data_IF_595957023081
#
_entry.id   IF_595957023081
#
_cell.length_a   1.000
_cell.length_b   1.000
_cell.length_c   1.000
_cell.angle_alpha   90.00
_cell.angle_beta   90.00
_cell.angle_gamma   90.00
#
_symmetry.space_group_name_H-M   'P 1'
#
loop_
_entity.id
_entity.type
_entity.pdbx_description
1 polymer ?
#
# COMPACT_ATOMS: atom_id res chain seq x y z
N UNK A 1 -4.60 -14.32 18.74
CA UNK A 1 -4.04 -14.18 17.22
C UNK A 1 -4.69 -14.13 16.25
N UNK A 2 -4.40 -12.79 15.31
CA UNK A 2 -5.49 -12.67 14.08
C UNK A 2 -5.42 -13.63 13.16
N UNK A 3 -6.08 -14.03 12.48
CA UNK A 3 -6.42 -14.73 11.00
C UNK A 3 -5.74 -14.65 10.26
N UNK A 4 -5.28 -13.61 9.98
CA UNK A 4 -4.45 -13.23 8.56
C UNK A 4 -2.88 -13.67 9.05
N UNK A 5 -2.55 -12.91 10.41
CA UNK A 5 -1.36 -13.17 10.79
C UNK A 5 -0.92 -15.09 10.54
N UNK A 6 -1.88 -15.61 11.08
CA UNK A 6 -1.57 -17.10 11.19
C UNK A 6 -1.62 -17.49 9.76
N UNK A 7 -2.46 -16.97 8.99
CA UNK A 7 -2.36 -17.36 7.33
C UNK A 7 -0.84 -17.39 6.94
N UNK A 8 -0.59 -16.12 6.80
CA UNK A 8 0.82 -15.86 6.51
C UNK A 8 2.40 -16.67 6.90
N UNK A 9 2.32 -16.44 8.56
CA UNK A 9 3.07 -17.78 9.03
C UNK A 9 2.79 -18.91 8.61
N UNK A 10 1.72 -19.71 8.38
CA UNK A 10 1.67 -21.26 8.45
C UNK A 10 1.86 -21.13 6.68
N UNK A 11 1.98 -20.45 5.71
CA UNK A 11 1.87 -20.58 4.42
C UNK A 11 3.73 -20.16 4.25
N UNK A 12 4.37 -19.86 4.79
CA UNK A 12 5.70 -19.83 4.76
C UNK A 12 6.36 -20.96 4.87
N UNK A 13 5.85 -21.47 5.42
CA UNK A 13 6.17 -23.21 6.21
C UNK A 13 6.24 -24.07 4.78
N UNK A 14 4.72 -23.40 4.12
CA UNK A 14 4.08 -24.78 3.09
C UNK A 14 4.71 -24.38 1.55
N UNK A 15 5.40 -23.15 1.39
CA UNK A 15 5.66 -22.93 0.12
C UNK A 15 4.52 -22.43 -0.90
N UNK A 16 3.58 -21.80 0.02
CA UNK A 16 2.41 -21.16 -1.19
C UNK A 16 2.48 -20.27 -1.05
N UNK A 17 2.02 -19.31 -2.12
CA UNK A 17 2.15 -17.87 -2.16
C UNK A 17 0.85 -17.25 -1.93
N UNK A 18 0.87 -16.54 -1.07
CA UNK A 18 -0.36 -15.75 -0.86
C UNK A 18 -0.21 -14.56 -1.76
N UNK A 19 -1.23 -14.32 -2.60
CA UNK A 19 -1.69 -13.38 -3.67
C UNK A 19 -2.51 -12.18 -2.89
N UNK A 20 -2.18 -10.88 -3.01
CA UNK A 20 -3.39 -9.77 -2.80
C UNK A 20 -3.03 -8.54 -4.03
N UNK A 21 -3.92 -8.27 -3.84
CA UNK A 21 -4.19 -6.60 -4.97
C UNK A 21 -3.72 -5.35 -3.77
N UNK A 22 -3.37 -4.25 -4.84
CA UNK A 22 -2.50 -3.16 -4.58
C UNK A 22 -3.30 -2.13 -4.02
N UNK A 23 -3.20 -1.07 -2.96
CA UNK A 23 -3.65 -0.22 -2.81
C UNK A 23 -4.07 0.78 -4.65
N UNK A 24 -5.63 0.88 -4.44
CA UNK A 24 -5.38 2.27 -6.11
C UNK A 24 -5.59 1.40 -6.97
N UNK A 25 -5.56 0.46 -7.39
CA UNK A 25 -5.63 -0.20 -8.76
C UNK A 25 -6.66 -0.88 -8.62
N UNK A 26 -7.17 -2.24 -8.47
CA UNK A 26 -8.18 -3.03 -8.72
C UNK A 26 -9.23 -2.58 -7.98
N UNK A 27 -9.29 -1.73 -6.78
CA UNK A 27 -10.13 -1.84 -5.82
C UNK A 27 -10.20 -0.53 -5.69
N UNK A 28 -10.68 0.26 -6.98
CA UNK A 28 -10.41 1.98 -6.62
C UNK A 28 -12.07 2.39 -5.93
N UNK A 29 -13.25 1.27 -5.91
CA UNK A 29 -14.59 1.25 -5.51
C UNK A 29 -14.87 0.35 -4.97
N UNK A 30 -16.15 0.16 -3.93
CA UNK A 30 -16.22 -1.01 -3.21
C UNK A 30 -16.81 -2.00 -3.79
N UNK A 31 -17.45 -1.60 -4.86
CA UNK A 31 -17.85 -2.97 -5.89
C UNK A 31 -17.26 -3.83 -6.30
N UNK A 32 -15.70 -3.12 -6.64
CA UNK A 32 -15.09 -4.01 -7.19
C UNK A 32 -14.17 -4.47 -6.24
N UNK A 33 -13.98 -4.10 -4.70
CA UNK A 33 -13.88 -5.31 -3.79
C UNK A 33 -14.84 -6.05 -3.95
N UNK A 34 -16.33 -6.26 -3.85
CA UNK A 34 -17.38 -7.29 -4.10
C UNK A 34 -16.80 -8.31 -5.23
N UNK A 35 -16.66 -7.64 -6.15
CA UNK A 35 -16.34 -8.29 -7.64
C UNK A 35 -15.28 -9.35 -7.44
N UNK A 36 -13.90 -8.60 -6.95
CA UNK A 36 -12.53 -9.27 -7.35
C UNK A 36 -13.18 -10.17 -6.07
N UNK A 37 -13.49 -10.32 -4.96
CA UNK A 37 -13.27 -10.79 -3.88
C UNK A 37 -14.71 -12.61 -4.75
N UNK A 38 -15.29 -11.92 -5.62
CA UNK A 38 -16.81 -13.56 -5.84
C UNK A 38 -15.90 -13.82 -7.07
N UNK A 39 -14.95 -13.38 -7.67
CA UNK A 39 -14.76 -13.60 -9.03
C UNK A 39 -13.35 -14.58 -9.15
N UNK A 40 -12.37 -13.45 -8.40
CA UNK A 40 -10.94 -14.12 -8.04
C UNK A 40 -10.24 -14.95 -7.46
N UNK A 41 -10.50 -16.14 -7.04
CA UNK A 41 -10.36 -16.94 -5.71
C UNK A 41 -8.95 -16.97 -5.70
N UNK A 42 -8.20 -17.08 -6.40
CA UNK A 42 -6.78 -16.79 -6.37
C UNK A 42 -5.92 -15.64 -4.97
N UNK A 43 -7.00 -14.52 -5.26
CA UNK A 43 -6.42 -13.33 -4.28
C UNK A 43 -7.39 -13.42 -2.87
N UNK A 44 -6.21 -13.67 -2.03
CA UNK A 44 -6.16 -14.07 -0.55
C UNK A 44 -6.69 -12.92 0.37
N UNK A 45 -6.04 -11.44 -0.49
CA UNK A 45 -5.77 -10.53 0.54
C UNK A 45 -6.53 -8.82 -0.44
N UNK A 46 -7.45 -8.52 -0.22
CA UNK A 46 -7.78 -7.30 -1.26
C UNK A 46 -7.46 -5.87 -0.17
N UNK A 47 -6.50 -5.49 -0.75
CA UNK A 47 -6.31 -3.99 -0.61
C UNK A 47 -7.16 -2.55 -0.75
N UNK A 48 -7.82 -2.23 -0.41
CA UNK A 48 -8.63 -0.98 -0.70
C UNK A 48 -7.81 -0.19 -1.36
N UNK A 49 -8.67 1.16 -1.92
CA UNK A 49 -7.87 2.50 -2.05
C UNK A 49 -7.75 2.98 -0.69
N UNK A 50 -6.88 3.99 -0.57
CA UNK A 50 -6.71 4.85 0.65
C UNK A 50 -7.67 5.41 1.10
N UNK A 51 -8.24 6.09 1.78
CA UNK A 51 -9.25 6.57 2.49
C UNK A 51 -8.60 7.34 3.81
N UNK A 52 -9.24 8.52 3.46
CA UNK A 52 -8.62 9.86 4.35
C UNK A 52 -10.19 9.90 5.55
N UNK A 53 -9.63 11.12 6.23
CA UNK A 53 -11.01 10.95 7.06
C UNK A 53 -11.97 11.56 6.33
N UNK A 54 -11.66 12.88 5.11
CA UNK A 54 -12.49 13.31 4.50
C UNK A 54 -12.21 13.73 3.25
N UNK A 55 -13.06 13.56 2.25
CA UNK A 55 -12.82 13.27 0.35
C UNK A 55 -12.11 13.84 0.25
N UNK A 56 -11.62 13.08 -0.81
CA UNK A 56 -10.22 14.08 -1.72
C UNK A 56 -10.67 13.95 -3.08
N UNK A 57 -10.98 14.86 -4.28
CA UNK A 57 -10.91 14.93 -5.31
C UNK A 57 -9.46 14.67 -5.94
N UNK A 58 -8.47 14.26 -5.58
CA UNK A 58 -7.25 14.40 -6.20
C UNK A 58 -6.85 15.25 -7.14
N UNK A 59 -5.96 14.94 -8.35
CA UNK A 59 -5.45 15.71 -9.37
C UNK A 59 -6.34 15.40 -10.70
N UNK A 60 -6.37 16.79 -11.48
CA UNK A 60 -7.01 16.90 -12.57
C UNK A 60 -6.90 16.04 -13.87
N UNK A 61 -7.09 15.31 -14.30
CA UNK A 61 -6.82 14.07 -15.38
C UNK A 61 -6.23 15.34 -16.32
N UNK A 62 -5.19 14.51 -17.42
CA UNK A 62 -4.71 13.27 -17.27
C UNK A 62 -3.94 12.97 -15.99
N UNK A 63 -4.06 11.81 -14.81
CA UNK A 63 -3.25 11.79 -13.82
C UNK A 63 -2.94 10.37 -13.92
N UNK A 64 -3.09 9.57 -15.21
CA UNK A 64 -1.89 8.28 -15.44
C UNK A 64 -1.93 8.09 -16.93
N UNK A 65 -0.55 7.90 -17.17
CA UNK A 65 0.04 7.31 -18.55
C UNK A 65 0.69 5.89 -18.69
N UNK A 66 0.67 5.86 -19.89
CA UNK A 66 1.35 4.33 -19.91
C UNK A 66 2.49 4.71 -20.97
N UNK A 67 4.09 4.71 -20.74
CA UNK A 67 4.88 5.26 -21.70
C UNK A 67 5.10 4.06 -22.00
N UNK A 68 5.19 2.88 -21.53
CA UNK A 68 5.27 1.70 -23.05
C UNK A 68 4.38 0.47 -21.94
N UNK A 69 4.59 -0.51 -22.76
CA UNK A 69 3.73 -1.74 -22.77
C UNK A 69 3.83 -2.40 -21.05
N UNK A 70 2.69 -2.74 -20.24
CA UNK A 70 2.87 -2.72 -19.09
C UNK A 70 3.87 -1.88 -17.82
N UNK A 71 3.57 -0.72 -18.26
CA UNK A 71 4.72 0.15 -17.58
C UNK A 71 3.81 1.63 -17.28
N UNK A 72 3.59 2.44 -16.09
CA UNK A 72 2.44 3.38 -15.95
C UNK A 72 3.51 4.03 -15.37
N UNK A 73 2.94 5.59 -15.32
CA UNK A 73 3.73 6.59 -14.52
C UNK A 73 1.85 6.97 -14.27
N UNK A 74 1.59 7.44 -12.79
CA UNK A 74 0.63 8.45 -12.36
C UNK A 74 0.81 9.34 -11.50
N UNK A 75 -0.12 10.02 -11.57
CA UNK A 75 -0.22 11.21 -10.19
C UNK A 75 -1.66 11.43 -9.75
N UNK A 76 -2.22 10.40 -9.34
CA UNK A 76 -3.82 10.50 -8.60
C UNK A 76 -4.33 11.62 -7.75
N UNK A 77 -3.10 11.68 -7.24
CA UNK A 77 -3.45 12.68 -5.55
C UNK A 77 -4.08 12.12 -4.53
N UNK A 78 -4.62 11.05 -4.05
CA UNK A 78 -5.09 10.39 -3.23
C UNK A 78 -6.81 10.94 -3.31
N UNK A 79 -6.97 10.23 -4.78
CA UNK A 79 -8.44 10.54 -4.99
C UNK A 79 -9.48 9.80 -4.17
N UNK A 80 -9.74 10.14 -3.49
CA UNK A 80 -10.96 9.20 -2.44
C UNK A 80 -12.22 9.51 -1.53
N UNK A 81 -13.51 8.83 -1.64
CA UNK A 81 -14.75 9.54 -0.98
C UNK A 81 -14.90 9.58 0.65
N UNK A 82 -13.45 9.74 1.09
CA UNK A 82 -13.74 9.67 2.33
C UNK A 82 -14.06 8.54 3.42
N UNK A 83 -13.55 8.16 4.50
CA UNK A 83 -14.11 7.25 5.77
C UNK A 83 -15.88 6.94 5.50
N UNK A 84 -16.43 8.08 5.73
CA UNK A 84 -17.99 8.21 6.01
C UNK A 84 -18.79 7.59 5.24
N UNK A 85 -18.40 7.70 3.74
CA UNK A 85 -18.36 7.13 2.80
C UNK A 85 -18.07 5.52 2.38
N UNK A 86 -17.23 5.18 2.62
CA UNK A 86 -16.22 4.52 2.54
C UNK A 86 -16.73 3.04 3.26
N UNK A 87 -16.60 3.37 4.57
CA UNK A 87 -17.07 2.41 6.21
C UNK A 87 -18.67 1.51 5.46
N UNK A 88 -19.80 2.04 5.46
CA UNK A 88 -20.87 1.59 5.35
C UNK A 88 -20.91 0.15 4.40
N UNK A 89 -20.33 0.99 3.33
CA UNK A 89 -19.90 -0.23 1.90
C UNK A 89 -19.06 -1.38 2.07
N UNK A 90 -17.97 -0.59 2.58
CA UNK A 90 -17.37 -2.22 3.26
C UNK A 90 -17.64 -3.05 4.18
N UNK A 91 -18.54 -2.35 5.50
CA UNK A 91 -19.18 -3.04 6.59
C UNK A 91 -20.23 -4.09 5.64
N UNK A 92 -20.97 -3.55 4.56
CA UNK A 92 -22.41 -4.41 4.25
C UNK A 92 -21.41 -5.87 3.03
N UNK A 93 -20.04 -5.18 2.82
CA UNK A 93 -19.06 -6.26 1.69
C UNK A 93 -19.07 -7.54 2.85
N UNK A 94 -18.44 -6.85 4.11
CA UNK A 94 -18.27 -7.61 5.04
C UNK A 94 -19.41 -8.86 5.86
N UNK A 95 -20.32 -8.10 5.80
CA UNK A 95 -21.37 -8.59 6.33
C UNK A 95 -22.20 -10.05 5.33
N UNK A 96 -22.13 -9.32 4.33
CA UNK A 96 -22.03 -10.77 3.00
C UNK A 96 -21.15 -11.58 3.16
N UNK A 97 -20.20 -12.14 3.85
CA UNK A 97 -19.42 -13.25 4.21
C UNK A 97 -18.44 -12.92 2.88
N UNK A 98 -17.20 -11.89 3.00
CA UNK A 98 -16.54 -11.95 2.33
C UNK A 98 -15.37 -13.17 2.22
N UNK A 99 -15.06 -13.66 1.31
CA UNK A 99 -14.16 -15.16 1.24
C UNK A 99 -12.63 -14.44 1.73
N UNK A 100 -11.97 -13.37 1.11
CA UNK A 100 -10.58 -12.86 0.93
C UNK A 100 -10.33 -11.92 2.00
N UNK A 101 -9.40 -11.68 3.14
CA UNK A 101 -8.63 -11.03 3.96
C UNK A 101 -8.95 -9.54 3.62
N UNK A 102 -9.64 -8.48 4.11
CA UNK A 102 -9.37 -6.99 4.02
C UNK A 102 -8.42 -6.43 4.29
N UNK A 103 -7.67 -5.45 3.57
CA UNK A 103 -6.83 -4.85 4.12
C UNK A 103 -7.34 -3.78 3.89
N UNK A 104 -7.36 -2.70 4.71
CA UNK A 104 -7.56 -1.55 4.55
C UNK A 104 -7.09 0.04 4.03
N UNK A 105 -6.47 0.10 3.37
CA UNK A 105 -5.39 1.28 2.97
C UNK A 105 -6.07 3.06 3.60
N UNK A 106 -5.31 3.47 4.44
CA UNK A 106 -5.54 4.85 4.69
C UNK A 106 -4.36 5.80 4.90
N UNK A 107 -5.30 6.99 4.60
CA UNK A 107 -3.86 8.16 4.37
C UNK A 107 -3.82 8.99 5.29
N UNK A 108 -3.30 9.97 5.76
CA UNK A 108 -3.74 11.53 6.63
C UNK A 108 -2.16 12.33 6.29
N UNK A 109 -2.22 13.13 7.35
CA UNK A 109 -0.78 14.09 6.74
C UNK A 109 -0.50 14.24 8.86
N UNK A 110 -1.15 14.20 9.67
CA UNK A 110 -0.95 14.07 10.80
C UNK A 110 -1.71 12.75 11.81
N UNK A 111 -0.89 12.54 12.77
CA UNK A 111 -1.39 11.04 13.81
C UNK A 111 -2.77 11.35 14.29
N UNK A 112 -3.59 12.31 14.39
CA UNK A 112 -4.51 11.74 14.90
C UNK A 112 -5.72 11.38 14.02
N UNK A 113 -5.69 11.76 13.01
CA UNK A 113 -6.30 11.32 11.48
C UNK A 113 -6.05 10.42 11.22
N UNK A 114 -4.44 9.44 11.92
CA UNK A 114 -4.39 7.72 11.22
C UNK A 114 -5.35 7.31 12.57
N UNK A 115 -5.55 7.74 13.58
CA UNK A 115 -5.75 7.20 15.24
C UNK A 115 -7.35 6.86 14.47
N UNK A 116 -7.93 8.02 14.07
CA UNK A 116 -8.89 8.39 13.64
C UNK A 116 -9.56 7.51 12.55
N UNK A 117 -8.87 7.23 11.68
CA UNK A 117 -9.28 5.90 10.39
C UNK A 117 -8.92 4.55 11.37
N UNK A 118 -7.76 4.67 11.67
CA UNK A 118 -7.38 3.27 12.36
C UNK A 118 -8.95 2.42 13.37
N UNK A 119 -9.36 3.53 14.11
CA UNK A 119 -10.59 3.16 15.20
C UNK A 119 -11.47 2.86 14.58
N UNK A 120 -11.99 4.11 12.94
CA UNK A 120 -13.20 3.73 12.07
C UNK A 120 -13.32 2.45 11.47
N UNK A 121 -12.17 1.93 10.96
CA UNK A 121 -11.87 0.43 9.99
C UNK A 121 -11.59 -0.64 10.74
N UNK A 122 -11.12 -0.53 12.37
CA UNK A 122 -10.81 -1.86 12.72
C UNK A 122 -11.66 -3.15 13.12
N UNK A 123 -13.05 -2.31 13.22
CA UNK A 123 -14.05 -3.48 13.52
C UNK A 123 -14.20 -4.34 11.86
N UNK A 124 -14.30 -3.91 10.95
CA UNK A 124 -14.01 -4.29 9.79
C UNK A 124 -13.31 -5.19 8.82
N UNK A 125 -11.94 -4.65 9.45
CA UNK A 125 -10.42 -5.11 8.71
C UNK A 125 -9.64 -5.93 8.99
N UNK A 126 -8.57 -7.10 8.37
CA UNK A 126 -8.01 -7.95 8.68
C UNK A 126 -6.73 -7.08 9.18
N UNK A 127 -6.31 -6.23 8.64
CA UNK A 127 -5.28 -5.44 8.81
C UNK A 127 -5.75 -3.88 7.81
N UNK A 128 -5.22 -2.94 8.50
CA UNK A 128 -5.02 -1.79 8.05
C UNK A 128 -3.91 -1.19 7.83
N UNK A 129 -3.45 -0.99 6.56
CA UNK A 129 -2.92 -0.03 5.68
C UNK A 129 -2.47 1.29 5.99
N UNK A 130 -1.24 2.35 6.72
CA UNK A 130 -1.17 3.67 6.61
C UNK A 130 -0.44 3.56 5.42
N UNK A 131 -0.71 4.56 4.43
CA UNK A 131 0.25 4.87 3.35
C UNK A 131 1.08 5.87 3.98
N UNK A 132 2.66 5.95 4.27
CA UNK A 132 3.38 6.64 4.43
C UNK A 132 4.01 7.40 3.51
N UNK A 133 3.53 6.98 2.08
CA UNK A 133 4.93 6.93 1.25
C UNK A 133 4.21 7.74 -0.55
N UNK A 134 3.53 8.28 -0.12
CA UNK A 134 2.29 9.27 -1.79
C UNK A 134 3.59 9.98 -2.02
N UNK A 135 4.36 10.48 -3.15
CA UNK A 135 5.21 11.12 -3.35
C UNK A 135 4.57 12.28 -3.81
N UNK A 136 3.60 12.38 -4.28
CA UNK A 136 2.25 13.83 -5.09
C UNK A 136 1.56 14.41 -3.67
N UNK A 137 1.38 14.03 -2.58
CA UNK A 137 1.00 14.72 -1.53
C UNK A 137 1.67 16.19 -1.14
N UNK A 138 0.68 16.93 -0.98
CA UNK A 138 1.47 18.05 -0.16
C UNK A 138 2.56 17.80 1.06
N UNK A 139 3.06 19.33 1.42
CA UNK A 139 4.04 18.79 2.31
C UNK A 139 2.86 18.58 3.49
N UNK A 140 3.41 17.00 4.25
CA UNK A 140 3.05 16.53 5.43
C UNK A 140 2.04 15.12 5.26
N UNK A 141 1.78 14.75 3.65
CA UNK A 141 1.30 13.84 3.27
C UNK A 141 2.34 12.86 2.75
N UNK A 142 2.42 11.29 3.40
CA UNK A 142 2.77 10.26 2.95
C UNK A 142 4.47 10.94 2.42
N UNK A 143 4.62 11.20 1.79
CA UNK A 143 6.37 11.77 1.38
C UNK A 143 7.34 11.92 2.42
N UNK A 144 6.80 13.11 2.97
CA UNK A 144 7.51 13.65 4.61
C UNK A 144 7.96 12.65 5.78
N UNK A 145 6.82 12.10 5.66
CA UNK A 145 6.68 10.40 6.78
C UNK A 145 7.28 9.36 6.59
N UNK A 146 7.27 9.12 5.07
CA UNK A 146 7.92 7.99 4.66
C UNK A 146 9.22 7.88 4.49
N UNK A 147 9.75 9.45 4.51
CA UNK A 147 11.35 9.56 4.31
C UNK A 147 11.97 9.52 5.47
N UNK A 148 11.90 10.08 6.98
CA UNK A 148 12.29 10.66 7.96
C UNK A 148 11.81 9.71 8.77
N UNK A 149 12.94 8.80 9.19
CA UNK A 149 13.18 7.83 9.87
C UNK A 149 12.31 8.20 11.41
N UNK A 150 12.50 9.58 11.96
CA UNK A 150 12.08 9.77 13.86
C UNK A 150 10.66 10.05 13.41
N UNK A 151 10.08 10.99 12.45
CA UNK A 151 8.67 11.25 11.79
C UNK A 151 8.00 9.85 11.83
N UNK A 152 8.30 8.85 10.86
CA UNK A 152 7.57 7.49 11.04
C UNK A 152 7.70 7.06 12.21
N UNK A 153 9.11 7.10 13.08
CA UNK A 153 8.78 6.01 14.21
C UNK A 153 7.56 6.83 15.36
N UNK A 154 7.88 8.42 15.30
CA UNK A 154 7.17 9.04 16.15
C UNK A 154 5.50 8.79 15.81
N UNK A 155 5.35 8.78 14.73
CA UNK A 155 3.45 8.83 13.75
C UNK A 155 3.20 7.13 14.35
N UNK A 156 3.94 6.38 14.27
CA UNK A 156 3.72 4.35 14.34
C UNK A 156 3.05 4.92 15.98
N UNK A 157 4.59 5.31 17.02
CA UNK A 157 4.15 5.20 18.27
C UNK A 157 2.85 5.62 19.05
N UNK A 158 2.86 6.75 18.71
CA UNK A 158 1.37 7.60 18.73
C UNK A 158 0.42 7.02 18.22
N UNK A 159 0.20 6.38 17.02
CA UNK A 159 -1.28 6.00 16.43
C UNK A 159 -0.90 4.22 17.12
N UNK A 160 -0.26 3.22 17.83
CA UNK A 160 -0.13 2.29 18.04
C UNK A 160 -0.34 1.86 19.93
N UNK A 161 0.17 3.34 20.49
CA UNK A 161 -0.43 3.14 21.54
C UNK A 161 -1.93 3.87 21.94
N UNK A 162 -2.36 4.82 20.80
CA UNK A 162 -3.79 5.23 21.01
C UNK A 162 -4.83 3.66 20.46
N UNK A 163 -4.11 2.98 19.82
CA UNK A 163 -5.26 2.03 19.31
C UNK A 163 -4.54 0.62 19.80
N UNK A 164 -4.05 0.52 21.12
CA UNK A 164 -3.54 -0.46 21.52
C UNK A 164 -4.17 -1.95 21.39
N UNK A 165 -5.71 -1.52 21.37
CA UNK A 165 -6.76 -2.81 21.60
C UNK A 165 -7.51 -3.15 20.05
N UNK A 166 -6.52 -2.74 19.11
CA UNK A 166 -7.11 -3.08 17.76
C UNK A 166 -7.12 -4.59 18.04
N UNK A 167 -7.59 -4.83 16.90
CA UNK A 167 -7.80 -6.48 15.98
C UNK A 167 -7.13 -6.69 14.68
N UNK A 168 -7.21 -5.19 14.18
CA UNK A 168 -6.72 -5.54 13.06
C UNK A 168 -4.99 -5.54 12.73
N UNK A 169 -4.70 -5.82 12.04
CA UNK A 169 -2.86 -5.71 11.80
C UNK A 169 -2.69 -4.35 11.49
N UNK A 170 -1.59 -3.44 12.19
CA UNK A 170 -1.11 -2.54 11.92
C UNK A 170 -0.10 -2.47 10.59
N UNK A 171 -0.24 -2.22 9.73
CA UNK A 171 0.97 -2.16 8.34
C UNK A 171 1.37 -0.82 7.29
N UNK A 172 2.47 -0.81 7.83
CA UNK A 172 2.80 0.87 7.40
C UNK A 172 3.67 0.65 6.10
N UNK A 173 2.79 1.19 4.91
CA UNK A 173 3.19 1.58 3.33
C UNK A 173 4.37 2.33 3.23
N UNK A 174 5.55 1.50 2.81
CA UNK A 174 6.80 2.69 2.50
C UNK A 174 7.02 2.83 1.28
N UNK A 175 8.04 3.98 0.92
CA UNK A 175 8.54 4.17 -0.56
C UNK A 175 9.66 3.86 -0.76
N UNK A 176 10.00 3.32 -2.09
CA UNK A 176 11.36 2.93 -2.40
C UNK A 176 12.29 4.13 -2.37
N UNK A 177 11.98 5.10 -2.10
CA UNK A 177 12.37 6.38 -3.01
C UNK A 177 13.24 7.36 -1.72
N UNK A 178 14.27 6.47 -0.99
CA UNK A 178 14.74 6.39 0.30
C UNK A 178 15.96 6.23 0.34
N UNK A 179 17.31 6.48 1.28
CA UNK A 179 18.42 5.97 1.22
C UNK A 179 18.48 4.80 1.85
N UNK A 180 17.44 4.01 2.88
CA UNK A 180 17.53 3.21 3.94
C UNK A 180 16.18 2.89 3.86
N UNK A 181 15.22 2.00 3.09
CA UNK A 181 14.33 1.22 3.46
C UNK A 181 14.29 0.71 4.63
N UNK A 182 15.48 -0.26 5.27
CA UNK A 182 15.36 -0.95 6.25
C UNK A 182 15.34 -0.62 7.35
N UNK A 183 15.93 0.58 7.35
CA UNK A 183 16.16 1.42 8.86
C UNK A 183 14.79 2.09 9.15
N UNK A 184 14.13 2.65 7.94
CA UNK A 184 12.48 3.38 8.59
C UNK A 184 11.75 1.82 8.56
N UNK A 185 11.75 0.90 7.99
CA UNK A 185 10.87 -0.34 8.37
C UNK A 185 11.60 -1.02 9.89
N UNK A 186 12.58 -0.74 10.32
CA UNK A 186 12.84 -1.19 11.38
C UNK A 186 12.27 -0.43 12.51
N UNK A 187 12.23 1.24 12.46
CA UNK A 187 11.69 2.02 13.15
C UNK A 187 10.40 2.02 13.53
N UNK A 188 9.31 1.59 12.68
CA UNK A 188 8.49 1.60 12.41
C UNK A 188 7.86 0.09 13.27
N UNK A 189 8.56 -0.89 13.05
CA UNK A 189 8.25 -2.00 13.74
C UNK A 189 8.54 -1.90 15.24
N UNK A 190 9.84 -1.37 15.50
CA UNK A 190 9.97 -0.97 17.22
C UNK A 190 8.98 -0.09 17.38
N UNK A 191 8.40 0.59 16.98
CA UNK A 191 7.34 1.66 17.46
C UNK A 191 6.14 0.86 17.47
N UNK A 192 6.05 -0.20 17.25
CA UNK A 192 4.65 -1.02 17.48
C UNK A 192 3.72 -1.47 16.11
N UNK A 193 4.03 -1.38 14.97
CA UNK A 193 3.68 -1.57 13.60
C UNK A 193 3.92 -3.65 13.64
N UNK A 194 2.75 -3.85 12.94
CA UNK A 194 2.70 -5.40 13.22
C UNK A 194 3.91 -6.19 11.45
N UNK A 195 3.84 -5.10 10.48
CA UNK A 195 4.57 -5.19 9.55
C UNK A 195 4.00 -4.08 8.80
N UNK A 196 5.44 -4.21 7.66
CA UNK A 196 5.28 -3.46 6.55
C UNK A 196 4.72 -3.71 5.14
N UNK A 197 3.99 -2.91 3.96
CA UNK A 197 3.83 -3.11 2.65
C UNK A 197 4.79 -2.46 1.92
N UNK A 198 5.66 -2.84 1.10
CA UNK A 198 6.89 -2.58 0.64
C UNK A 198 6.48 -3.32 -0.82
N UNK A 199 6.85 -2.14 -2.36
CA UNK A 199 7.10 -0.48 -2.10
C UNK A 199 6.00 -0.23 -2.97
N UNK A 200 6.01 1.20 -2.88
CA UNK A 200 4.74 2.21 -3.13
C UNK A 200 5.84 2.68 -4.78
N UNK A 201 5.32 3.53 -5.58
CA UNK A 201 5.67 3.82 -7.08
C UNK A 201 6.98 4.14 -6.91
N UNK A 202 7.83 3.99 -7.71
CA UNK A 202 9.21 4.59 -8.10
C UNK A 202 9.14 5.98 -8.49
N UNK A 203 9.74 6.87 -7.81
CA UNK A 203 9.87 8.09 -8.57
C UNK A 203 10.29 9.89 -7.71
N UNK A 204 10.06 11.08 -8.00
CA UNK A 204 8.98 11.36 -9.10
C UNK A 204 9.45 11.51 -10.11
N UNK A 205 9.14 10.96 -11.45
CA UNK A 205 9.79 10.47 -12.60
C UNK A 205 8.58 11.70 -13.67
N UNK A 206 9.47 12.48 -14.78
CA UNK A 206 8.71 13.27 -15.58
C UNK A 206 8.26 12.44 -17.14
N UNK A 207 6.93 12.25 -17.12
CA UNK A 207 6.45 12.03 -18.31
C UNK A 207 6.13 12.65 -19.53
N UNK A 208 6.75 12.84 -20.46
CA UNK A 208 6.21 14.05 -21.59
C UNK A 208 5.50 13.12 -22.72
N UNK A 209 5.03 13.70 -23.62
CA UNK A 209 4.54 13.55 -24.75
C UNK A 209 5.93 13.75 -26.17
N UNK A 210 5.68 12.88 -26.76
CA UNK A 210 6.79 12.90 -27.65
C UNK A 210 7.14 13.66 -28.75
N UNK A 211 5.60 14.30 -29.19
CA UNK A 211 5.59 15.20 -30.37
C UNK A 211 5.85 16.87 -29.68
N UNK A 212 5.50 17.41 -28.62
CA UNK A 212 5.57 18.52 -27.98
C UNK A 212 6.05 18.71 -27.20
N UNK A 213 6.75 17.35 -26.79
CA UNK A 213 7.29 17.67 -24.67
C UNK A 213 6.81 18.01 -23.82
N UNK A 214 5.77 18.35 -23.67
CA UNK A 214 4.79 18.62 -22.62
C UNK A 214 4.36 17.83 -21.58
N UNK A 215 4.34 17.81 -20.52
CA UNK A 215 4.40 17.23 -19.32
C UNK A 215 2.45 16.62 -19.77
N UNK A 216 2.69 14.99 -19.56
CA UNK A 216 1.56 14.56 -19.85
C UNK A 216 0.69 14.06 -18.30
N UNK A 217 1.16 14.32 -17.56
CA UNK A 217 0.57 14.45 -16.20
C UNK A 217 0.11 15.42 -15.22
N UNK A 218 -1.32 15.95 -15.30
CA UNK A 218 -1.67 17.20 -14.48
C UNK A 218 -1.63 17.12 -13.56
N UNK A 219 -0.65 18.41 -12.65
CA UNK A 219 -0.75 17.97 -11.10
C UNK A 219 0.58 19.37 -10.87
N UNK A 220 0.20 19.76 -9.62
CA UNK A 220 1.03 20.95 -8.89
C UNK A 220 2.45 21.09 -9.08
N UNK A 221 3.11 19.73 -9.34
CA UNK A 221 4.48 19.33 -9.65
C UNK A 221 5.30 19.31 -10.57
N UNK A 222 4.14 20.24 -11.49
CA UNK A 222 5.32 20.16 -13.25
C UNK A 222 5.34 18.54 -13.99
N UNK A 223 4.17 18.21 -13.76
CA UNK A 223 3.78 17.09 -14.48
C UNK A 223 4.76 15.54 -13.73
N UNK A 224 4.81 15.48 -13.08
CA UNK A 224 5.98 14.27 -12.13
C UNK A 224 5.20 13.57 -11.85
N UNK A 225 5.31 12.40 -11.90
CA UNK A 225 4.60 10.86 -11.29
C UNK A 225 4.95 10.06 -10.93
N UNK A 226 5.11 8.79 -10.13
CA UNK A 226 5.27 7.75 -9.52
C UNK A 226 5.31 6.90 -10.61
N UNK A 227 5.98 5.69 -10.66
CA UNK A 227 6.45 5.12 -12.16
C UNK A 227 5.79 3.55 -11.13
N UNK A 228 5.10 2.60 -12.06
CA UNK A 228 4.66 1.39 -11.43
C UNK A 228 4.79 0.57 -13.34
N UNK A 229 4.63 -0.75 -12.19
CA UNK A 229 5.15 -1.80 -13.98
C UNK A 229 6.11 -2.44 -13.89
N UNK A 230 6.46 -3.07 -14.86
CA UNK A 230 7.78 -4.10 -14.63
C UNK A 230 9.15 -3.82 -14.50
N UNK A 231 9.45 -2.67 -15.08
CA UNK A 231 10.74 -1.48 -14.56
C UNK A 231 10.97 -1.26 -13.22
N UNK A 232 10.27 -1.28 -12.40
CA UNK A 232 10.31 -1.06 -11.04
C UNK A 232 10.91 -2.26 -10.14
N UNK A 233 10.43 -3.95 -10.63
CA UNK A 233 10.49 -4.76 -10.24
C UNK A 233 11.78 -5.37 -9.29
N UNK A 234 13.21 -4.76 -10.01
CA UNK A 234 14.44 -5.04 -9.51
C UNK A 234 14.73 -4.13 -8.15
N UNK A 235 13.90 -2.84 -8.02
CA UNK A 235 14.11 -1.31 -6.82
C UNK A 235 13.29 -2.56 -5.36
N UNK A 236 11.97 -2.92 -6.03
CA UNK A 236 11.06 -3.79 -5.20
C UNK A 236 11.78 -5.01 -4.71
N UNK A 237 12.49 -5.56 -5.71
CA UNK A 237 13.23 -6.79 -4.94
C UNK A 237 14.49 -6.46 -3.73
N UNK A 238 15.29 -5.46 -4.45
CA UNK A 238 16.39 -4.90 -3.08
C UNK A 238 15.69 -4.76 -2.11
N UNK A 239 14.52 -3.79 -2.25
CA UNK A 239 13.78 -2.86 -1.23
C UNK A 239 13.52 -4.27 -0.35
N UNK A 240 12.46 -5.32 -0.80
CA UNK A 240 11.98 -6.41 -0.18
C UNK A 240 13.20 -7.01 0.98
N UNK A 241 14.57 -7.09 0.40
CA UNK A 241 16.03 -7.98 0.85
C UNK A 241 16.15 -7.00 1.71
N UNK A 242 16.91 -5.50 1.66
CA UNK A 242 17.19 -5.20 2.36
C UNK A 242 16.03 -4.91 3.70
N UNK A 243 14.92 -4.54 3.80
CA UNK A 243 13.77 -4.74 4.54
C UNK A 243 13.46 -5.89 5.41
N UNK A 244 13.52 -7.39 5.23
CA UNK A 244 13.58 -8.51 5.63
C UNK A 244 14.58 -8.68 6.03
N UNK A 245 16.44 -7.88 5.95
CA UNK A 245 17.29 -8.13 6.66
C UNK A 245 17.42 -7.46 7.75
N UNK A 246 16.98 -6.20 7.82
CA UNK A 246 16.40 -5.08 8.99
C UNK A 246 15.71 -5.33 9.89
N UNK A 247 14.37 -6.40 9.85
CA UNK A 247 13.24 -6.50 10.70
C UNK A 247 13.30 -8.20 11.43
N UNK A 248 13.86 -8.96 10.82
CA UNK A 248 14.07 -10.03 10.88
C UNK A 248 12.34 -10.63 10.18
N UNK A 249 12.55 -12.41 11.00
CA UNK A 249 11.60 -13.16 10.38
C UNK A 249 10.06 -12.98 10.79
N UNK A 250 10.14 -12.48 11.81
CA UNK A 250 8.44 -12.24 12.92
C UNK A 250 7.61 -11.05 12.22
N UNK A 251 8.28 -9.68 12.07
CA UNK A 251 7.24 -8.84 11.53
C UNK A 251 6.84 -9.15 9.68
N UNK A 252 5.39 -8.90 9.78
CA UNK A 252 5.59 -9.07 8.49
C UNK A 252 5.57 -8.17 7.30
N UNK A 253 5.94 -8.55 5.87
CA UNK A 253 5.78 -7.89 4.40
C UNK A 253 4.83 -8.37 3.64
N UNK A 254 4.30 -7.37 3.05
CA UNK A 254 3.67 -7.26 2.42
C UNK A 254 4.02 -7.29 0.67
N UNK A 255 4.84 -7.83 0.14
CA UNK A 255 5.98 -7.05 -1.14
C UNK A 255 5.24 -6.99 -2.19
N UNK A 256 4.98 -5.85 -2.89
CA UNK A 256 4.68 -5.35 -4.06
C UNK A 256 5.94 -4.57 -4.91
N UNK A 257 5.18 -4.41 -5.97
CA UNK A 257 5.86 -3.81 -6.94
C UNK A 257 6.24 -4.44 -8.41
N UNK A 258 6.00 -4.52 -9.34
CA UNK A 258 6.41 -4.69 -10.80
C UNK A 258 6.31 -6.31 -11.14
N UNK A 259 5.46 -7.12 -10.30
CA UNK A 259 5.07 -8.57 -10.75
C UNK A 259 4.30 -8.57 -12.01
N UNK A 260 4.30 -9.42 -12.72
CA UNK A 260 4.22 -9.65 -14.05
C UNK A 260 3.72 -11.40 -14.28
N UNK A 261 4.83 -12.08 -13.45
CA UNK A 261 4.71 -13.40 -13.99
C UNK A 261 5.43 -13.94 -12.50
N UNK A 262 4.85 -15.61 -12.30
CA UNK A 262 4.86 -16.22 -11.16
C UNK A 262 6.31 -16.79 -10.71
N UNK A 263 7.12 -16.60 -11.50
CA UNK A 263 8.24 -16.40 -11.27
C UNK A 263 8.84 -14.79 -10.36
N UNK A 264 8.12 -14.04 -10.62
CA UNK A 264 8.44 -12.40 -9.75
C UNK A 264 8.10 -12.72 -8.84
N UNK A 265 6.90 -13.44 -8.69
CA UNK A 265 6.34 -14.02 -7.03
C UNK A 265 7.07 -14.46 -6.46
N UNK A 266 7.92 -15.80 -6.61
CA UNK A 266 9.03 -16.47 -6.26
C UNK A 266 9.98 -15.59 -5.61
N UNK A 267 10.37 -14.93 -6.68
CA UNK A 267 11.84 -14.05 -6.27
C UNK A 267 11.61 -12.98 -5.41
N UNK A 268 10.04 -12.73 -5.10
CA UNK A 268 9.24 -11.81 -4.00
C UNK A 268 9.61 -12.44 -2.98
N UNK A 269 9.14 -13.52 -2.76
CA UNK A 269 8.83 -14.55 -1.78
C UNK A 269 10.56 -14.74 -1.09
N UNK A 270 11.19 -15.48 -1.62
CA UNK A 270 12.56 -15.68 -1.92
C UNK A 270 13.51 -14.53 -1.22
N UNK A 271 12.74 -13.61 -1.60
CA UNK A 271 13.34 -12.23 -1.13
C UNK A 271 12.99 -11.83 0.39
N UNK A 272 12.13 -12.77 1.13
CA UNK A 272 11.42 -12.54 2.50
C UNK A 272 10.17 -11.78 2.23
N UNK A 273 8.95 -11.57 1.83
CA UNK A 273 7.84 -11.32 1.66
C UNK A 273 6.82 -12.36 1.64
N UNK A 274 6.37 -12.07 2.48
CA UNK A 274 5.04 -13.01 3.01
C UNK A 274 3.78 -12.89 2.17
N UNK A 275 3.64 -11.87 1.99
CA UNK A 275 2.57 -12.20 0.02
C UNK A 275 3.23 -11.03 -0.36
N UNK A 276 2.65 -11.74 -2.19
CA UNK A 276 2.92 -10.90 -3.10
C UNK A 276 2.05 -9.82 -3.71
N UNK A 277 2.01 -8.75 -4.01
CA UNK A 277 1.03 -7.95 -3.98
C UNK A 277 0.90 -7.67 -5.61
N UNK A 278 0.13 -7.57 -6.15
CA UNK A 278 0.30 -7.24 -8.03
C UNK A 278 -1.13 -6.29 -8.09
N UNK A 279 -0.84 -5.40 -9.22
CA UNK A 279 -0.71 -3.91 -9.16
C UNK A 279 -1.16 -4.08 -10.92
N UNK A 280 0.08 -3.21 -11.51
CA UNK A 280 -0.20 -3.25 -13.08
C UNK A 280 -0.09 -4.32 -13.50
N UNK A 281 -0.62 -5.66 -13.62
CA UNK A 281 -0.27 -6.53 -14.51
C UNK A 281 -2.24 -6.75 -14.19
N UNK A 282 -3.06 -6.32 -13.23
CA UNK A 282 -4.13 -6.69 -13.27
C UNK A 282 -5.15 -5.56 -14.25
#
# INVERSE_FOLDING_TARGET
>A
MNRLKAKLQNNHKRGEIILSTVSGVATTKPELVRLFDKTINSVDIITTKSFQVTPNKGNREPVVCSPSLGNFGNSVGLRNPGMDAAYPELEAIRKDGMRAFLNVSVSASNPDDFITLVKRFDPIADSIELNFSCPHAAAGFGASIGSDINIAREYVEKISNATKDRKALLIIKLTPNVDNIGAIAKAVIDAGADGVAAINTVGPKLYVEKNSGLPILNNKVGGKGGASGEWVFSRALECIKEIRNAIGDEPIILGMGGVTRSEDARKLIEAGADSVGIGSAL
#
